data_IF_827050515832
#
_entry.id   IF_827050515832
#
_cell.length_a   1.000
_cell.length_b   1.000
_cell.length_c   1.000
_cell.angle_alpha   90.00
_cell.angle_beta   90.00
_cell.angle_gamma   90.00
#
_symmetry.space_group_name_H-M   'P 1'
#
loop_
_entity.id
_entity.type
_entity.pdbx_description
1 polymer ?
#
# COMPACT_ATOMS: atom_id res chain seq x y z
N UNK A 1 7.51 25.77 49.00
CA UNK A 1 8.31 24.65 49.05
C UNK A 1 9.37 24.97 48.41
N UNK A 2 10.47 24.34 48.54
CA UNK A 2 11.37 25.02 47.25
C UNK A 2 12.27 23.17 47.24
N UNK A 3 12.83 23.17 46.05
CA UNK A 3 13.28 22.23 45.51
C UNK A 3 14.95 22.36 44.72
N UNK A 4 15.57 21.53 44.96
CA UNK A 4 16.59 21.59 44.16
C UNK A 4 17.10 20.08 43.30
N UNK A 5 17.90 20.12 42.46
CA UNK A 5 18.63 19.06 41.62
C UNK A 5 19.37 18.99 43.20
N UNK A 6 19.84 17.39 43.25
CA UNK A 6 20.95 17.00 44.71
C UNK A 6 21.78 17.26 44.39
N UNK A 7 22.43 17.55 43.69
CA UNK A 7 23.95 18.09 43.29
C UNK A 7 23.92 19.23 43.10
N UNK A 8 23.19 20.40 43.09
CA UNK A 8 23.02 22.10 43.13
C UNK A 8 23.06 22.37 44.67
N UNK A 9 23.29 23.82 44.61
CA UNK A 9 23.38 24.20 45.80
C UNK A 9 22.22 25.26 46.22
N UNK A 10 21.90 25.59 44.63
CA UNK A 10 20.60 26.74 44.88
C UNK A 10 19.54 25.81 44.56
N UNK A 11 18.41 26.47 45.41
CA UNK A 11 16.90 26.54 45.48
C UNK A 11 16.50 27.12 45.38
N UNK A 12 15.06 26.38 44.25
CA UNK A 12 14.38 26.99 43.68
C UNK A 12 13.08 27.16 44.44
N UNK A 13 12.03 27.81 44.41
CA UNK A 13 10.95 28.31 45.32
C UNK A 13 9.75 27.99 44.27
N UNK A 14 8.95 26.97 44.64
CA UNK A 14 7.66 26.76 44.48
C UNK A 14 6.99 28.02 44.59
N UNK A 15 6.06 29.18 43.60
CA UNK A 15 5.26 30.08 44.33
C UNK A 15 3.74 29.06 44.26
N UNK A 16 3.34 28.94 45.51
CA UNK A 16 1.95 28.20 45.71
C UNK A 16 0.90 27.59 44.33
N UNK A 17 2.10 26.49 43.65
CA UNK A 17 1.19 26.27 42.56
C UNK A 17 1.42 24.31 43.13
N UNK A 18 0.61 23.70 42.88
CA UNK A 18 0.13 22.07 42.94
C UNK A 18 1.05 21.22 42.46
N UNK A 19 1.86 21.63 41.51
CA UNK A 19 2.71 21.19 40.55
C UNK A 19 4.01 22.01 40.12
N UNK A 20 4.94 21.16 39.95
CA UNK A 20 6.31 21.44 39.11
C UNK A 20 7.05 20.46 38.21
N UNK A 21 6.95 21.29 37.14
CA UNK A 21 7.46 20.87 35.91
C UNK A 21 9.38 20.51 35.86
N UNK A 22 9.84 19.28 36.48
CA UNK A 22 11.22 19.45 36.10
C UNK A 22 12.20 18.13 35.59
N UNK A 23 13.02 18.42 34.59
CA UNK A 23 13.84 16.95 34.24
C UNK A 23 13.65 15.58 35.48
N UNK A 24 14.16 14.51 34.62
CA UNK A 24 14.63 13.35 35.35
C UNK A 24 15.53 13.53 36.35
N UNK A 25 15.79 13.13 37.54
CA UNK A 25 16.40 13.80 38.18
C UNK A 25 16.38 12.96 39.63
N UNK A 26 17.57 13.08 40.96
CA UNK A 26 17.01 13.15 41.95
C UNK A 26 17.03 14.27 42.65
N UNK A 27 16.07 15.05 43.12
CA UNK A 27 15.73 16.38 43.81
C UNK A 27 15.55 15.93 45.52
N UNK A 28 16.13 17.18 46.01
CA UNK A 28 15.67 17.71 47.79
C UNK A 28 14.92 18.49 47.45
N UNK A 29 13.56 18.61 48.21
CA UNK A 29 12.28 19.23 48.60
C UNK A 29 12.28 19.43 50.40
N UNK A 30 12.17 20.74 50.44
CA UNK A 30 11.94 20.99 52.13
C UNK A 30 10.52 22.22 52.20
N UNK A 31 10.16 22.37 52.69
CA UNK A 31 9.60 24.26 53.13
C UNK A 31 10.77 24.89 53.39
N UNK A 32 10.80 26.01 52.64
CA UNK A 32 11.30 26.96 52.73
C UNK A 32 11.02 27.79 54.25
N UNK A 33 12.29 28.32 55.47
CA UNK A 33 12.27 29.49 55.91
C UNK A 33 11.24 30.25 56.23
N UNK A 34 10.46 30.99 57.14
CA UNK A 34 9.92 31.76 57.43
C UNK A 34 10.15 32.78 58.03
N UNK A 35 9.86 33.78 58.61
CA UNK A 35 10.13 35.10 59.99
C UNK A 35 10.30 34.50 60.90
N UNK A 36 9.40 33.28 61.12
CA UNK A 36 9.19 33.14 62.11
C UNK A 36 9.34 31.43 62.51
N UNK A 37 9.71 30.62 61.18
CA UNK A 37 10.20 29.04 61.56
C UNK A 37 11.45 28.66 60.46
N UNK A 38 12.56 27.53 60.68
CA UNK A 38 13.48 27.91 60.08
C UNK A 38 12.67 26.77 59.34
N UNK A 39 13.79 26.21 58.02
CA UNK A 39 13.65 25.63 56.81
C UNK A 39 13.19 23.86 57.50
N UNK A 40 12.20 23.32 56.99
CA UNK A 40 12.38 21.91 57.21
C UNK A 40 13.41 20.94 57.19
N UNK A 41 13.36 19.92 57.47
CA UNK A 41 14.46 18.93 56.78
C UNK A 41 13.95 18.33 55.59
N UNK A 42 15.08 17.98 54.59
CA UNK A 42 14.62 17.68 53.29
C UNK A 42 14.58 16.29 52.80
N UNK A 43 13.69 16.08 52.10
CA UNK A 43 13.50 15.12 51.84
C UNK A 43 13.68 15.27 50.19
N UNK A 44 14.94 13.81 50.02
CA UNK A 44 14.65 13.19 48.52
C UNK A 44 13.31 12.49 47.85
N UNK A 45 13.16 12.57 46.34
CA UNK A 45 12.40 12.62 45.87
C UNK A 45 13.34 12.12 44.42
N UNK A 46 12.74 11.14 43.56
CA UNK A 46 13.19 10.84 42.72
C UNK A 46 12.31 10.64 41.36
N UNK A 47 12.97 11.55 40.29
CA UNK A 47 11.95 11.91 38.86
C UNK A 47 12.11 10.59 38.10
N UNK A 48 11.54 9.51 38.30
CA UNK A 48 12.38 8.72 36.71
C UNK A 48 12.18 9.04 35.70
N UNK A 49 13.54 8.80 34.77
CA UNK A 49 13.25 8.88 33.07
C UNK A 49 11.89 8.09 32.37
N UNK A 50 11.31 9.07 31.61
CA UNK A 50 10.67 8.26 31.21
C UNK A 50 10.67 7.19 30.01
N UNK A 51 11.27 6.04 29.78
CA UNK A 51 10.97 5.34 28.41
C UNK A 51 10.14 5.21 27.52
N UNK A 52 9.69 6.03 26.62
CA UNK A 52 8.85 5.13 25.72
C UNK A 52 8.97 3.92 25.35
N UNK A 53 8.02 2.85 24.97
CA UNK A 53 7.60 1.76 24.56
C UNK A 53 7.95 2.02 22.82
N UNK A 54 8.54 1.12 22.33
CA UNK A 54 8.37 1.25 20.76
C UNK A 54 7.52 0.23 20.32
N UNK A 55 6.76 0.77 19.40
CA UNK A 55 5.65 0.18 18.46
C UNK A 55 6.31 -1.34 17.85
N UNK A 56 5.29 -2.29 17.92
CA UNK A 56 5.84 -3.87 17.54
C UNK A 56 5.80 -3.18 15.67
N UNK A 57 6.90 -4.02 15.19
CA UNK A 57 7.42 -3.96 13.46
C UNK A 57 5.82 -4.39 12.76
N UNK A 58 5.58 -3.51 12.03
CA UNK A 58 3.95 -4.12 11.33
C UNK A 58 3.97 -5.48 10.41
N UNK A 59 3.26 -6.00 10.82
CA UNK A 59 2.85 -7.37 9.66
C UNK A 59 2.73 -7.03 8.57
N UNK A 60 2.10 -6.28 7.64
CA UNK A 60 1.78 -5.71 6.33
C UNK A 60 1.99 -6.95 5.03
N UNK A 61 0.79 -7.32 4.84
CA UNK A 61 0.86 -8.19 3.40
C UNK A 61 0.33 -7.72 2.06
N UNK A 62 0.62 -8.36 0.94
CA UNK A 62 -0.12 -8.01 0.04
C UNK A 62 -1.26 -9.08 -0.56
N UNK A 63 -2.29 -8.76 -0.75
CA UNK A 63 -3.35 -9.11 -1.48
C UNK A 63 -3.04 -8.35 -2.97
N UNK A 64 -2.74 -9.45 -3.72
CA UNK A 64 -2.30 -10.09 -5.07
C UNK A 64 -3.65 -9.51 -5.90
N UNK A 65 -4.73 -9.90 -5.49
CA UNK A 65 -6.02 -10.40 -5.99
C UNK A 65 -6.95 -8.50 -6.14
N UNK A 66 -6.90 -8.48 -4.91
CA UNK A 66 -7.20 -6.71 -4.88
C UNK A 66 -5.98 -5.79 -5.39
N UNK A 67 -5.03 -6.34 -5.12
CA UNK A 67 -3.80 -4.80 -5.16
C UNK A 67 -3.53 -4.07 -4.05
N UNK A 68 -3.90 -4.60 -3.08
CA UNK A 68 -3.89 -3.66 -1.62
C UNK A 68 -2.93 -4.21 -0.94
N UNK A 69 -2.33 -3.55 0.15
CA UNK A 69 -1.75 -4.21 1.25
C UNK A 69 -2.49 -4.09 2.27
N UNK A 70 -2.73 -5.13 2.83
CA UNK A 70 -3.17 -5.56 3.94
C UNK A 70 -2.91 -5.95 5.00
N UNK A 71 -3.87 -6.52 6.60
CA UNK A 71 -3.14 -6.58 7.99
C UNK A 71 -2.58 -5.08 8.53
N UNK A 72 -3.28 -4.25 8.08
CA UNK A 72 -2.87 -2.85 9.51
C UNK A 72 -3.88 -2.78 10.34
N UNK A 73 -3.47 -2.52 11.46
CA UNK A 73 -3.96 -2.83 12.81
C UNK A 73 -4.52 -1.44 13.25
N UNK A 74 -5.84 -1.54 13.43
CA UNK A 74 -6.93 -0.59 13.19
C UNK A 74 -6.68 0.59 14.24
N UNK A 75 -6.64 1.80 13.86
CA UNK A 75 -6.67 3.02 14.44
C UNK A 75 -4.97 3.27 14.10
N UNK A 76 -4.63 2.60 13.83
CA UNK A 76 -2.84 2.62 13.18
C UNK A 76 -2.90 3.61 12.30
N UNK A 77 -1.73 4.29 12.79
CA UNK A 77 -0.96 5.56 11.94
C UNK A 77 0.41 5.00 11.21
N UNK A 78 0.68 5.09 9.73
CA UNK A 78 1.30 4.54 8.85
C UNK A 78 2.56 5.23 8.07
N UNK A 79 3.73 5.14 8.26
CA UNK A 79 4.55 5.59 6.52
C UNK A 79 4.90 4.74 5.94
N UNK A 80 5.16 5.24 4.62
CA UNK A 80 5.60 4.30 3.55
C UNK A 80 6.46 5.26 3.14
N UNK A 81 7.57 4.13 3.28
CA UNK A 81 9.22 5.21 2.16
C UNK A 81 9.24 6.33 3.08
N UNK A 82 8.82 6.77 4.16
CA UNK A 82 9.37 7.94 4.86
C UNK A 82 7.84 9.19 4.79
N UNK A 83 6.70 8.62 3.93
CA UNK A 83 5.62 9.28 3.78
C UNK A 83 4.21 8.86 4.61
N UNK A 84 3.39 9.81 5.14
CA UNK A 84 2.32 9.47 5.85
C UNK A 84 1.23 8.75 4.89
N UNK A 85 0.78 7.82 5.24
CA UNK A 85 -0.16 7.20 3.90
C UNK A 85 -1.92 7.53 4.95
N UNK A 86 -2.79 7.23 4.27
CA UNK A 86 -4.28 7.26 4.30
C UNK A 86 -4.91 6.06 4.34
N UNK A 87 -5.32 5.02 5.58
CA UNK A 87 -6.13 3.92 4.95
C UNK A 87 -7.26 3.93 4.71
N UNK A 88 -7.66 3.62 4.01
CA UNK A 88 -9.50 3.15 4.04
C UNK A 88 -9.59 1.38 4.26
N UNK A 89 -10.62 1.15 5.45
CA UNK A 89 -10.94 -0.12 6.12
C UNK A 89 -9.81 -1.01 6.24
N UNK A 90 -8.59 -0.17 7.09
CA UNK A 90 -7.14 -1.07 7.61
C UNK A 90 -6.36 -1.23 6.24
N UNK A 91 -6.83 -1.14 4.93
CA UNK A 91 -6.30 -1.31 3.70
C UNK A 91 -5.74 -0.01 3.34
N UNK A 92 -4.58 -0.36 2.02
CA UNK A 92 -3.54 0.46 1.47
C UNK A 92 -3.68 -0.03 -0.52
N UNK A 93 -4.53 0.79 -1.14
CA UNK A 93 -4.28 0.02 -2.74
C UNK A 93 -3.05 0.42 -3.06
N UNK A 94 -2.50 -0.34 -3.82
CA UNK A 94 -1.38 -0.27 -4.38
C UNK A 94 -0.91 0.05 -5.80
N UNK A 95 -2.10 0.62 -6.34
CA UNK A 95 -2.08 0.94 -7.45
C UNK A 95 -1.04 2.46 -8.08
N UNK A 96 -0.25 2.68 -6.86
CA UNK A 96 0.58 4.04 -7.13
C UNK A 96 1.87 3.41 -6.66
N UNK A 97 1.81 1.69 -6.65
CA UNK A 97 3.16 0.89 -5.91
C UNK A 97 3.56 0.00 -6.99
N UNK A 98 2.57 -0.43 -7.94
CA UNK A 98 2.31 -1.42 -8.74
C UNK A 98 3.19 -0.80 -10.31
N UNK A 99 4.26 -0.87 -10.37
CA UNK A 99 4.66 -0.52 -11.86
C UNK A 99 5.64 -1.36 -12.40
N UNK A 100 6.19 -0.77 -14.05
CA UNK A 100 6.93 -2.27 -14.70
C UNK A 100 8.48 -2.77 -13.80
N UNK A 101 9.01 -2.45 -13.01
CA UNK A 101 9.96 -2.66 -12.27
C UNK A 101 9.04 -3.32 -10.71
N UNK A 102 9.92 -4.23 -10.21
CA UNK A 102 10.15 -4.08 -8.89
C UNK A 102 10.37 -3.30 -8.01
N UNK A 103 9.47 -3.00 -6.77
CA UNK A 103 10.27 -2.11 -5.73
C UNK A 103 10.02 -2.67 -4.38
N UNK A 104 10.75 -1.74 -3.05
CA UNK A 104 11.01 -1.93 -1.95
C UNK A 104 10.12 -0.93 -1.60
N UNK A 105 9.22 -1.57 -0.41
CA UNK A 105 8.86 -0.15 0.64
C UNK A 105 8.51 -0.66 1.99
N UNK A 106 9.22 0.20 2.62
CA UNK A 106 9.73 0.56 3.90
C UNK A 106 8.48 1.26 4.77
N UNK A 107 7.98 0.23 5.71
CA UNK A 107 6.49 0.36 6.35
C UNK A 107 7.00 0.61 7.84
N UNK A 108 6.73 1.67 8.07
CA UNK A 108 6.86 2.13 9.92
C UNK A 108 5.55 2.53 10.31
N UNK A 109 4.83 1.83 11.93
CA UNK A 109 3.96 1.84 12.42
C UNK A 109 4.48 3.44 13.39
N UNK A 110 3.69 4.63 13.09
CA UNK A 110 3.86 5.61 14.31
C UNK A 110 3.61 5.21 15.43
N UNK A 111 4.50 5.87 16.35
CA UNK A 111 3.88 5.95 17.86
C UNK A 111 3.30 7.15 18.17
N UNK A 112 2.30 7.22 19.16
CA UNK A 112 1.74 8.40 19.40
C UNK A 112 3.13 9.53 19.88
N UNK A 113 4.11 9.38 20.12
CA UNK A 113 5.07 10.52 20.51
C UNK A 113 4.87 10.83 22.20
N UNK A 114 4.04 9.99 22.96
CA UNK A 114 3.96 10.37 24.27
C UNK A 114 4.11 9.16 25.28
N UNK A 115 3.70 8.20 25.00
CA UNK A 115 4.03 6.82 25.20
C UNK A 115 4.87 5.76 24.60
N UNK A 116 4.54 5.76 23.36
CA UNK A 116 5.07 4.71 22.54
C UNK A 116 6.39 6.16 21.29
N UNK A 117 7.20 5.39 21.06
CA UNK A 117 7.89 5.60 19.20
C UNK A 117 7.55 5.09 18.45
N UNK A 118 7.83 5.35 17.29
CA UNK A 118 7.57 4.80 16.03
C UNK A 118 8.23 3.07 15.99
N UNK A 119 7.95 2.08 15.44
CA UNK A 119 8.40 0.98 15.22
C UNK A 119 9.31 0.88 14.06
N UNK A 120 10.40 -0.64 14.65
CA UNK A 120 11.19 -0.56 13.53
C UNK A 120 10.42 -0.97 12.31
N UNK A 121 11.21 -0.63 10.75
CA UNK A 121 10.87 -0.78 9.57
C UNK A 121 10.44 -2.32 8.95
N UNK A 122 9.30 -2.62 9.03
CA UNK A 122 9.08 -3.91 7.62
C UNK A 122 9.36 -3.23 5.97
N UNK A 123 9.88 -4.28 6.14
CA UNK A 123 10.41 -3.99 4.51
C UNK A 123 9.71 -5.03 3.63
N UNK A 124 8.99 -4.82 2.53
CA UNK A 124 8.07 -5.41 1.76
C UNK A 124 8.38 -5.32 0.33
N UNK A 125 8.34 -6.49 -0.35
CA UNK A 125 8.65 -6.42 -1.64
C UNK A 125 7.45 -6.26 -2.60
N UNK A 126 7.10 -5.53 -3.46
CA UNK A 126 6.01 -5.31 -4.61
C UNK A 126 7.06 -5.41 -5.81
N UNK A 127 6.10 -6.67 -6.30
CA UNK A 127 6.57 -7.32 -7.64
C UNK A 127 6.03 -6.49 -8.48
N UNK A 128 6.75 -6.66 -10.31
CA UNK A 128 6.35 -6.01 -11.69
C UNK A 128 5.20 -6.68 -11.84
N UNK A 129 4.19 -5.65 -12.37
CA UNK A 129 3.09 -5.95 -13.24
C UNK A 129 3.57 -6.57 -14.42
N UNK A 130 3.04 -8.21 -14.47
CA UNK A 130 3.76 -8.59 -15.81
C UNK A 130 2.99 -7.90 -16.63
N UNK A 131 3.89 -8.14 -18.01
CA UNK A 131 3.68 -7.90 -19.07
C UNK A 131 2.17 -8.16 -19.58
N UNK A 132 1.65 -7.37 -20.84
CA UNK A 132 0.23 -8.25 -21.29
C UNK A 132 0.39 -9.44 -21.91
N UNK A 133 -0.60 -10.30 -22.44
CA UNK A 133 -0.28 -11.58 -23.41
C UNK A 133 -0.06 -10.68 -24.66
N UNK A 134 1.13 -11.52 -25.61
CA UNK A 134 1.25 -11.00 -26.63
C UNK A 134 1.01 -11.55 -28.07
N UNK A 135 0.88 -10.90 -29.58
CA UNK A 135 0.22 -11.10 -30.44
C UNK A 135 0.25 -12.89 -30.94
N UNK A 136 1.67 -13.50 -29.98
CA UNK A 136 1.66 -14.90 -30.70
C UNK A 136 0.86 -15.67 -30.12
N UNK A 137 0.43 -15.46 -28.46
CA UNK A 137 -0.09 -16.15 -27.91
C UNK A 137 -1.55 -16.05 -28.13
N UNK A 138 -2.05 -14.85 -28.56
CA UNK A 138 -3.83 -14.65 -28.51
C UNK A 138 -3.86 -14.56 -30.39
N UNK A 139 -4.62 -15.30 -30.51
CA UNK A 139 -4.91 -15.50 -32.59
C UNK A 139 -6.05 -15.00 -32.69
N UNK A 140 -5.27 -13.59 -33.45
CA UNK A 140 -7.28 -13.26 -34.26
C UNK A 140 -7.34 -13.77 -35.20
N UNK A 141 -8.02 -13.95 -35.68
CA UNK A 141 -8.83 -14.53 -37.42
C UNK A 141 -9.84 -12.56 -37.64
N UNK A 142 -9.78 -12.52 -38.49
CA UNK A 142 -10.44 -11.36 -38.99
C UNK A 142 -11.55 -11.76 -39.70
N UNK A 143 -12.31 -11.23 -39.90
CA UNK A 143 -13.45 -11.61 -41.27
C UNK A 143 -13.25 -11.16 -42.88
N UNK A 144 -13.30 -12.68 -43.25
CA UNK A 144 -12.77 -12.77 -45.00
C UNK A 144 -13.66 -11.94 -45.65
N UNK A 145 -15.22 -11.83 -45.39
CA UNK A 145 -16.10 -11.52 -46.21
C UNK A 145 -17.04 -10.79 -45.46
N UNK A 146 -17.45 -10.03 -46.49
CA UNK A 146 -18.42 -8.64 -45.99
C UNK A 146 -19.80 -9.13 -45.06
N UNK A 147 -19.26 -9.15 -44.22
CA UNK A 147 -20.89 -9.49 -42.88
C UNK A 147 -20.37 -10.64 -42.24
N UNK A 148 -19.09 -10.79 -42.78
CA UNK A 148 -17.91 -12.13 -41.56
C UNK A 148 -18.29 -11.84 -40.43
N UNK A 149 -17.56 -12.70 -39.72
CA UNK A 149 -17.38 -12.55 -38.35
C UNK A 149 -15.81 -13.03 -37.98
N UNK A 150 -15.33 -13.06 -36.50
CA UNK A 150 -13.53 -12.95 -36.29
C UNK A 150 -14.15 -13.99 -35.32
N UNK A 151 -12.91 -14.17 -34.89
CA UNK A 151 -12.52 -15.39 -34.10
C UNK A 151 -11.31 -14.91 -33.09
N UNK A 152 -11.31 -15.43 -32.07
CA UNK A 152 -9.76 -15.02 -31.20
C UNK A 152 -9.22 -16.99 -29.84
N UNK A 153 -8.69 -16.80 -30.41
CA UNK A 153 -8.04 -18.34 -30.09
C UNK A 153 -6.67 -18.04 -28.98
N UNK A 154 -6.55 -18.84 -27.93
CA UNK A 154 -5.49 -18.82 -27.35
C UNK A 154 -5.57 -18.49 -25.75
N UNK A 155 -6.83 -18.08 -25.16
CA UNK A 155 -7.24 -17.29 -24.28
C UNK A 155 -6.96 -18.41 -23.45
N UNK A 156 -5.80 -18.97 -22.73
CA UNK A 156 -6.06 -19.97 -21.68
C UNK A 156 -6.70 -19.43 -20.45
N UNK A 157 -7.21 -20.86 -19.58
CA UNK A 157 -7.03 -20.58 -18.20
C UNK A 157 -6.57 -19.81 -16.42
N UNK A 158 -5.47 -19.62 -17.29
CA UNK A 158 -4.56 -18.61 -17.02
C UNK A 158 -4.82 -17.45 -17.15
N UNK A 159 -5.55 -16.51 -18.35
CA UNK A 159 -6.18 -15.64 -18.68
C UNK A 159 -7.41 -15.11 -18.16
N UNK A 160 -7.80 -14.21 -18.64
CA UNK A 160 -9.39 -13.75 -18.23
C UNK A 160 -9.31 -12.53 -19.78
N UNK A 161 -10.93 -12.45 -20.38
CA UNK A 161 -10.84 -11.08 -20.88
C UNK A 161 -12.25 -10.41 -20.49
N UNK A 162 -12.17 -9.58 -21.17
CA UNK A 162 -13.35 -8.60 -20.95
C UNK A 162 -13.95 -7.91 -22.30
N UNK A 163 -15.49 -7.56 -22.53
CA UNK A 163 -16.10 -7.33 -23.74
C UNK A 163 -16.65 -5.69 -23.16
N UNK A 164 -16.62 -5.44 -22.39
CA UNK A 164 -17.04 -4.61 -21.86
C UNK A 164 -16.09 -3.56 -21.14
N UNK A 165 -14.48 -3.27 -21.40
CA UNK A 165 -13.74 -2.37 -21.13
C UNK A 165 -12.87 -2.70 -19.88
N UNK A 166 -12.97 -3.91 -19.41
CA UNK A 166 -12.27 -3.94 -17.79
C UNK A 166 -13.30 -3.93 -16.96
N UNK A 167 -14.59 -3.59 -17.07
CA UNK A 167 -15.95 -3.84 -15.87
C UNK A 167 -15.90 -5.24 -15.31
N UNK A 168 -15.81 -6.10 -16.21
CA UNK A 168 -16.47 -7.37 -16.40
C UNK A 168 -15.41 -8.55 -16.73
N UNK A 169 -14.76 -9.65 -15.91
CA UNK A 169 -13.90 -10.43 -16.52
C UNK A 169 -14.42 -11.82 -16.39
N UNK A 170 -13.99 -12.30 -17.47
CA UNK A 170 -14.18 -13.67 -17.64
C UNK A 170 -13.42 -14.76 -18.02
N UNK A 171 -13.02 -15.80 -17.04
CA UNK A 171 -12.00 -17.04 -17.15
C UNK A 171 -11.94 -17.32 -18.52
N UNK A 172 -10.56 -17.61 -18.94
CA UNK A 172 -10.10 -18.10 -20.60
C UNK A 172 -10.76 -19.72 -20.43
N UNK A 173 -10.92 -20.35 -20.89
CA UNK A 173 -11.36 -21.55 -21.11
C UNK A 173 -10.06 -22.91 -21.78
N UNK A 174 -9.78 -22.14 -22.64
CA UNK A 174 -8.77 -22.25 -23.85
C UNK A 174 -9.25 -22.51 -25.20
N UNK A 175 -10.74 -22.61 -24.76
CA UNK A 175 -11.43 -22.68 -26.25
C UNK A 175 -11.70 -21.24 -27.26
N UNK A 176 -11.73 -21.55 -28.54
CA UNK A 176 -11.38 -20.52 -29.31
C UNK A 176 -13.04 -19.93 -29.17
N UNK A 177 -13.02 -18.28 -29.26
CA UNK A 177 -14.31 -17.44 -28.98
C UNK A 177 -14.45 -17.11 -30.70
N UNK A 178 -15.52 -17.69 -31.04
CA UNK A 178 -16.17 -17.49 -32.57
C UNK A 178 -17.32 -16.36 -32.33
N UNK A 179 -17.89 -16.59 -34.01
CA UNK A 179 -19.15 -15.31 -33.89
C UNK A 179 -18.83 -13.81 -33.22
N UNK A 180 -17.67 -13.04 -33.79
CA UNK A 180 -17.54 -12.10 -32.99
C UNK A 180 -17.38 -11.07 -33.83
N UNK A 181 -18.68 -10.14 -33.83
CA UNK A 181 -19.34 -8.98 -34.55
C UNK A 181 -18.35 -7.74 -34.69
N UNK A 182 -17.79 -7.49 -36.23
CA UNK A 182 -17.27 -6.61 -36.15
C UNK A 182 -16.86 -5.27 -35.39
N UNK A 183 -16.49 -4.65 -34.77
CA UNK A 183 -16.56 -3.51 -33.72
C UNK A 183 -16.42 -4.00 -32.46
N UNK A 184 -16.43 -5.05 -32.00
CA UNK A 184 -15.87 -5.94 -30.70
C UNK A 184 -14.66 -5.54 -30.49
N UNK A 185 -14.68 -4.95 -29.21
CA UNK A 185 -13.06 -5.04 -28.70
C UNK A 185 -13.14 -6.02 -27.68
N UNK A 186 -11.92 -7.05 -27.31
CA UNK A 186 -11.17 -7.40 -26.35
C UNK A 186 -10.11 -7.24 -25.55
N UNK A 187 -10.44 -6.92 -24.57
CA UNK A 187 -9.25 -6.77 -23.47
C UNK A 187 -8.68 -8.39 -22.78
N UNK A 188 -7.50 -8.99 -23.12
CA UNK A 188 -6.97 -10.23 -22.39
C UNK A 188 -5.71 -10.02 -21.55
N UNK A 189 -5.88 -10.37 -20.43
CA UNK A 189 -4.76 -10.26 -19.70
C UNK A 189 -4.34 -11.66 -18.95
N UNK A 190 -3.54 -12.03 -18.11
CA UNK A 190 -3.30 -12.79 -16.72
C UNK A 190 -3.80 -12.49 -15.96
N UNK A 191 -4.58 -13.61 -15.63
CA UNK A 191 -4.81 -13.59 -14.06
C UNK A 191 -4.10 -12.88 -13.04
N UNK A 192 -4.35 -12.68 -12.01
CA UNK A 192 -4.00 -11.97 -10.39
C UNK A 192 -3.51 -13.94 -10.13
N UNK A 193 -1.83 -14.30 -9.48
CA UNK A 193 -2.04 -15.21 -8.44
C UNK A 193 -2.37 -15.21 -7.18
N UNK A 194 -2.81 -15.72 -6.49
CA UNK A 194 -2.26 -15.80 -4.72
C UNK A 194 -2.40 -17.49 -4.46
N UNK A 195 -0.80 -17.75 -4.91
CA UNK A 195 -0.48 -19.16 -4.44
C UNK A 195 -0.03 -19.06 -2.91
N UNK A 196 0.22 -19.89 -2.50
CA UNK A 196 0.77 -20.51 -1.36
C UNK A 196 2.34 -19.83 -1.07
N UNK A 197 3.17 -20.38 -1.58
CA UNK A 197 4.45 -20.14 -2.22
C UNK A 197 4.51 -18.57 -2.75
N UNK A 198 5.37 -17.55 -2.50
CA UNK A 198 5.56 -16.36 -2.38
C UNK A 198 6.39 -16.04 -4.12
N UNK A 199 6.89 -17.08 -4.36
CA UNK A 199 7.80 -16.93 -5.80
C UNK A 199 6.65 -17.02 -6.83
N UNK A 200 5.60 -17.60 -6.79
CA UNK A 200 4.26 -18.11 -7.60
C UNK A 200 3.03 -16.86 -7.85
N UNK A 201 2.87 -16.37 -6.66
CA UNK A 201 2.23 -14.82 -6.50
C UNK A 201 2.33 -14.04 -7.36
N UNK A 202 1.47 -13.25 -8.52
CA UNK A 202 1.65 -12.55 -8.94
C UNK A 202 0.78 -11.31 -9.54
N UNK A 203 0.90 -9.96 -9.21
CA UNK A 203 -0.35 -9.17 -10.00
C UNK A 203 -1.32 -9.48 -11.13
N UNK A 204 -2.50 -9.22 -11.56
CA UNK A 204 -2.57 -9.68 -12.88
C UNK A 204 -1.86 -8.26 -14.19
N UNK A 205 -1.51 -8.96 -15.09
CA UNK A 205 -1.19 -8.50 -16.16
C UNK A 205 -1.29 -7.28 -16.50
N UNK A 206 -0.59 -6.30 -17.58
CA UNK A 206 -1.15 -5.95 -18.38
C UNK A 206 -2.05 -6.07 -19.08
N UNK A 207 -3.05 -5.33 -19.83
CA UNK A 207 -3.92 -5.41 -20.84
C UNK A 207 -3.72 -5.63 -22.47
N UNK A 208 -4.27 -6.81 -22.83
CA UNK A 208 -3.85 -6.74 -24.40
C UNK A 208 -5.35 -6.52 -24.88
N UNK A 209 -5.36 -5.46 -26.00
CA UNK A 209 -6.80 -4.77 -26.58
C UNK A 209 -6.72 -5.81 -28.27
N UNK A 210 -7.43 -6.08 -28.16
CA UNK A 210 -7.95 -6.60 -30.03
C UNK A 210 -9.50 -6.39 -30.21
N UNK A 211 -9.48 -5.50 -31.73
CA UNK A 211 -10.45 -5.46 -32.29
C UNK A 211 -11.03 -6.06 -33.39
N UNK A 212 -12.63 -6.33 -33.29
CA UNK A 212 -12.76 -7.51 -34.68
C UNK A 212 -12.69 -6.36 -35.91
N UNK A 213 -12.37 -5.91 -36.73
CA UNK A 213 -12.22 -4.98 -38.16
C UNK A 213 -13.36 -5.82 -38.92
N UNK A 214 -14.37 -4.88 -39.23
CA UNK A 214 -14.81 -5.53 -40.30
C UNK A 214 -14.30 -5.72 -42.18
N UNK A 215 -14.43 -6.81 -42.82
CA UNK A 215 -14.08 -7.21 -43.95
C UNK A 215 -14.84 -5.52 -44.85
N UNK A 216 -13.38 -5.15 -45.30
CA UNK A 216 -13.68 -4.31 -46.52
C UNK A 216 -13.17 -4.44 -47.44
N UNK A 217 -14.00 -4.73 -48.75
CA UNK A 217 -13.69 -5.26 -50.06
C UNK A 217 -13.11 -3.78 -50.69
N UNK A 218 -12.11 -3.97 -51.17
CA UNK A 218 -11.49 -2.66 -51.81
C UNK A 218 -12.32 -2.95 -53.13
N UNK A 219 -13.04 -1.26 -53.52
CA UNK A 219 -13.74 -1.50 -54.41
C UNK A 219 -13.00 -2.05 -55.61
N UNK A 220 -13.65 -2.77 -56.37
CA UNK A 220 -12.90 -2.99 -57.90
C UNK A 220 -12.94 -2.03 -58.76
N UNK A 221 -11.39 -1.77 -59.07
CA UNK A 221 -11.29 -0.74 -60.03
C UNK A 221 -11.42 -0.97 -61.56
N UNK A 222 -12.34 -0.85 -62.20
CA UNK A 222 -13.02 -1.78 -63.61
C UNK A 222 -11.92 -1.26 -63.97
N UNK A 223 -11.51 -1.96 -65.05
CA UNK A 223 -10.50 -1.83 -66.10
C UNK A 223 -11.26 -0.49 -67.42
N UNK A 224 -10.90 0.70 -67.82
CA UNK A 224 -11.21 1.52 -68.27
C UNK A 224 -11.09 0.74 -69.90
N UNK A 225 -11.80 0.35 -70.84
CA UNK A 225 -11.98 -0.30 -72.06
C UNK A 225 -11.89 1.17 -72.76
N UNK A 226 -10.39 1.61 -73.31
CA UNK A 226 -10.02 2.76 -74.18
C UNK A 226 -10.20 2.47 -75.23
#
# INVERSE_FOLDING_TARGET
>A
MQYKLKRTDEWSSTQLVDTVEVDAGEYNVRKAATDTDFASEETTITVETFIAEKEMTPEIAIDYTTEELINFVEDGTYTINGLDVTLTDNKLSLANYITNEQITLSIVKKGNNVTTVASEAQTLIVKARPAAPTKSEIIVTQPSVIGGKGTIAGIADTMEYSTNNGINWTTGDGDDIGDIEPGTTYKIRYKAVSADEEAERQFKSAEYSVTIIAYDAMPETQPTIS
#
